data_IF_091246560441
#
_entry.id   IF_091246560441
#
_cell.length_a   1.000
_cell.length_b   1.000
_cell.length_c   1.000
_cell.angle_alpha   90.00
_cell.angle_beta   90.00
_cell.angle_gamma   90.00
#
_symmetry.space_group_name_H-M   'P 1'
#
loop_
_entity.id
_entity.type
_entity.pdbx_description
1 polymer ?
#
# COMPACT_ATOMS: atom_id res chain seq x y z
N UNK A 1 25.25 -14.12 7.18
CA UNK A 1 26.32 -14.63 6.26
C UNK A 1 27.91 -14.97 6.71
N UNK A 2 28.36 -16.34 7.01
CA UNK A 2 29.77 -16.66 7.29
C UNK A 2 30.19 -16.62 6.28
N UNK A 3 30.58 -15.33 5.62
CA UNK A 3 32.06 -15.59 4.54
C UNK A 3 33.04 -16.22 4.55
N UNK A 4 33.57 -17.60 4.54
CA UNK A 4 35.10 -17.79 4.73
C UNK A 4 35.50 -17.30 3.93
N UNK A 5 36.93 -16.00 3.72
CA UNK A 5 37.41 -15.62 2.82
C UNK A 5 38.05 -16.44 1.93
N UNK A 6 37.29 -15.71 0.19
CA UNK A 6 36.94 -16.86 -0.53
C UNK A 6 36.18 -17.52 -1.43
N UNK A 7 35.10 -17.76 -0.42
CA UNK A 7 34.05 -18.67 -1.21
C UNK A 7 33.55 -17.72 -1.73
N UNK A 8 32.76 -18.01 -3.33
CA UNK A 8 31.67 -16.92 -4.03
C UNK A 8 30.57 -17.43 -3.38
N UNK A 9 29.97 -16.48 -3.36
CA UNK A 9 28.68 -15.68 -2.51
C UNK A 9 27.46 -17.28 -3.50
N UNK A 10 26.74 -17.97 -2.87
CA UNK A 10 25.78 -19.18 -2.78
C UNK A 10 24.03 -18.89 -2.22
N UNK A 11 23.44 -19.26 -3.34
CA UNK A 11 21.97 -19.09 -2.55
C UNK A 11 21.14 -19.53 -3.12
N UNK A 12 19.81 -20.25 -3.21
CA UNK A 12 18.51 -20.79 -3.80
C UNK A 12 18.01 -20.05 -3.92
N UNK A 13 16.89 -20.15 -4.70
CA UNK A 13 15.64 -19.38 -5.14
C UNK A 13 14.84 -20.14 -5.78
N UNK A 14 13.93 -19.51 -6.09
CA UNK A 14 12.75 -20.02 -7.11
C UNK A 14 12.79 -19.77 -8.44
N UNK A 15 12.43 -20.46 -9.71
CA UNK A 15 13.08 -20.31 -10.50
C UNK A 15 12.28 -18.64 -11.40
N UNK A 16 10.63 -18.88 -10.85
CA UNK A 16 10.34 -17.53 -10.97
C UNK A 16 10.18 -16.29 -10.05
N UNK A 17 11.34 -16.23 -9.59
CA UNK A 17 11.93 -14.92 -9.05
C UNK A 17 13.31 -15.09 -9.40
N UNK A 18 13.56 -15.40 -10.46
CA UNK A 18 14.85 -14.69 -11.28
C UNK A 18 14.90 -13.49 -12.04
N UNK A 19 15.77 -12.79 -12.15
CA UNK A 19 15.58 -11.50 -12.91
C UNK A 19 15.57 -11.77 -14.13
N UNK A 20 14.52 -11.16 -14.97
CA UNK A 20 14.46 -11.19 -16.49
C UNK A 20 16.09 -11.19 -17.17
N UNK A 21 16.74 -10.21 -16.86
CA UNK A 21 18.07 -10.37 -17.23
C UNK A 21 19.01 -10.80 -16.31
N UNK A 22 19.62 -11.99 -16.37
CA UNK A 22 20.42 -12.79 -15.68
C UNK A 22 21.61 -11.98 -15.63
N UNK A 23 22.44 -11.67 -14.90
CA UNK A 23 23.98 -10.54 -14.54
C UNK A 23 25.02 -11.92 -14.93
N UNK A 24 25.58 -11.63 -15.46
CA UNK A 24 26.27 -12.22 -16.58
C UNK A 24 27.87 -13.09 -15.36
N UNK A 25 27.89 -12.14 -14.30
CA UNK A 25 28.55 -13.07 -13.08
C UNK A 25 27.83 -14.09 -12.21
N UNK A 26 26.75 -14.44 -12.76
CA UNK A 26 25.86 -15.42 -12.10
C UNK A 26 25.89 -16.86 -12.96
N UNK A 27 26.60 -17.88 -12.16
CA UNK A 27 26.25 -19.05 -12.50
C UNK A 27 24.87 -19.57 -12.16
N UNK A 28 23.72 -20.30 -12.82
CA UNK A 28 23.04 -20.78 -12.59
C UNK A 28 22.87 -22.45 -12.27
N UNK A 29 22.52 -23.19 -11.26
CA UNK A 29 22.92 -24.64 -11.60
C UNK A 29 20.93 -24.87 -11.18
N UNK A 30 20.64 -25.70 -11.78
CA UNK A 30 19.20 -26.32 -11.49
C UNK A 30 19.21 -27.31 -10.16
N UNK A 31 18.50 -26.98 -9.00
CA UNK A 31 18.63 -27.98 -8.08
C UNK A 31 17.36 -28.87 -8.41
N UNK A 32 15.79 -28.74 -8.95
CA UNK A 32 14.75 -29.53 -9.31
C UNK A 32 14.20 -28.52 -9.84
N UNK A 33 12.51 -28.96 -10.18
CA UNK A 33 11.76 -28.82 -11.07
C UNK A 33 11.50 -27.03 -10.48
N UNK A 34 11.40 -27.12 -9.43
CA UNK A 34 10.97 -25.38 -8.79
C UNK A 34 12.19 -24.45 -8.25
N UNK A 35 13.57 -25.01 -8.28
CA UNK A 35 14.75 -24.32 -7.80
C UNK A 35 15.85 -23.81 -8.19
N UNK A 36 16.61 -23.20 -7.89
CA UNK A 36 17.56 -23.01 -8.61
C UNK A 36 18.76 -22.40 -7.05
N UNK A 37 19.90 -23.07 -8.01
CA UNK A 37 20.85 -22.43 -6.90
C UNK A 37 21.66 -21.58 -8.02
N UNK A 38 22.09 -20.32 -6.85
CA UNK A 38 22.68 -18.97 -7.98
C UNK A 38 23.89 -19.40 -6.96
N UNK A 39 24.69 -19.39 -7.93
CA UNK A 39 26.79 -19.00 -7.58
C UNK A 39 26.92 -17.69 -8.20
N UNK A 40 27.31 -16.23 -6.80
CA UNK A 40 27.56 -15.24 -7.43
C UNK A 40 29.18 -15.13 -7.60
N UNK A 41 29.84 -14.51 -8.66
CA UNK A 41 31.25 -14.72 -8.54
C UNK A 41 32.37 -12.79 -8.58
N UNK A 42 31.22 -12.19 -8.66
CA UNK A 42 30.85 -10.93 -8.38
C UNK A 42 29.94 -10.32 -7.02
N UNK A 43 30.30 -8.90 -6.47
CA UNK A 43 29.49 -8.33 -5.30
C UNK A 43 28.61 -7.89 -6.19
N UNK A 44 27.67 -8.41 -5.23
CA UNK A 44 25.95 -8.03 -5.41
C UNK A 44 25.49 -7.23 -4.26
N UNK A 45 24.55 -5.91 -5.09
CA UNK A 45 23.90 -5.32 -4.50
C UNK A 45 22.08 -5.81 -4.14
N UNK A 46 22.39 -5.74 -2.92
CA UNK A 46 20.38 -6.54 -2.42
C UNK A 46 20.33 -5.52 -1.67
N UNK A 47 18.91 -5.49 -1.63
CA UNK A 47 17.79 -5.17 -0.76
C UNK A 47 17.86 -5.79 0.94
N UNK A 48 18.44 -5.14 1.69
CA UNK A 48 17.82 -5.80 3.32
C UNK A 48 16.95 -5.08 3.60
N UNK A 49 16.25 -5.82 4.64
CA UNK A 49 14.97 -5.38 5.63
C UNK A 49 15.47 -4.16 6.28
N UNK A 50 15.26 -3.30 6.65
CA UNK A 50 16.81 -2.46 7.98
C UNK A 50 15.94 -1.59 8.52
N UNK A 51 15.48 -1.27 9.76
CA UNK A 51 14.68 -0.22 11.01
C UNK A 51 15.53 0.81 11.45
N UNK A 52 14.34 2.20 11.10
CA UNK A 52 15.08 3.15 11.72
C UNK A 52 13.96 3.42 12.76
N UNK A 53 14.68 4.48 14.10
CA UNK A 53 13.48 4.86 14.53
C UNK A 53 12.86 6.70 14.24
N UNK A 54 11.69 6.52 13.85
CA UNK A 54 11.40 7.99 13.71
C UNK A 54 11.41 8.78 14.62
N UNK A 55 12.07 9.88 14.05
CA UNK A 55 12.41 11.25 14.82
C UNK A 55 11.21 11.83 15.41
N UNK A 56 9.92 11.78 14.80
CA UNK A 56 8.74 12.44 15.64
C UNK A 56 7.92 11.00 15.91
N UNK A 57 7.63 11.34 17.20
CA UNK A 57 7.32 10.04 17.78
C UNK A 57 5.63 10.72 18.52
N UNK A 58 4.74 11.50 17.55
CA UNK A 58 3.81 12.05 18.49
C UNK A 58 3.11 12.60 16.71
N UNK A 59 1.79 12.24 17.28
CA UNK A 59 0.65 12.74 15.96
C UNK A 59 -0.68 12.82 16.89
N UNK A 60 -1.73 13.49 16.25
CA UNK A 60 -2.89 13.69 16.64
C UNK A 60 -3.60 12.41 16.02
N UNK A 61 -3.99 11.64 16.49
CA UNK A 61 -4.39 10.70 16.02
C UNK A 61 -6.15 10.21 16.51
N UNK A 62 -7.39 9.86 15.80
CA UNK A 62 -8.62 9.30 16.49
C UNK A 62 -8.82 8.86 17.94
N UNK A 63 -9.63 8.43 18.63
CA UNK A 63 -9.62 8.04 20.08
C UNK A 63 -9.46 6.17 19.99
N UNK A 64 -8.59 6.20 21.05
CA UNK A 64 -8.22 4.37 20.75
C UNK A 64 -9.15 3.78 20.65
N UNK A 65 -9.34 2.65 19.93
CA UNK A 65 -10.49 1.71 19.70
C UNK A 65 -11.43 2.29 18.67
N UNK A 66 -11.69 2.98 18.14
CA UNK A 66 -12.41 3.69 17.29
C UNK A 66 -11.78 3.48 15.77
N UNK A 67 -12.94 2.74 15.39
CA UNK A 67 -12.42 2.13 13.93
C UNK A 67 -13.69 2.02 12.60
N UNK A 68 -13.08 2.96 12.16
CA UNK A 68 -14.29 3.83 10.96
C UNK A 68 -14.70 2.39 10.08
N UNK A 69 -13.45 1.45 9.49
CA UNK A 69 -13.77 0.51 8.80
C UNK A 69 -15.05 -0.82 8.78
N UNK A 70 -15.05 -1.17 9.93
CA UNK A 70 -16.41 -1.64 10.86
C UNK A 70 -17.65 -0.87 10.57
N UNK A 71 -17.63 0.12 10.35
CA UNK A 71 -19.10 0.71 10.49
C UNK A 71 -19.66 1.07 9.04
N UNK A 72 -19.17 0.34 7.92
CA UNK A 72 -19.74 -0.20 6.56
C UNK A 72 -18.72 -0.94 5.75
N UNK A 73 -19.33 -0.90 4.59
CA UNK A 73 -18.53 -1.97 3.81
C UNK A 73 -17.04 -1.17 2.98
N UNK A 74 -16.41 -1.27 3.41
CA UNK A 74 -15.14 -0.08 3.30
C UNK A 74 -13.85 -1.01 2.53
N UNK A 75 -14.19 -2.22 2.08
CA UNK A 75 -13.35 -2.84 1.71
C UNK A 75 -12.22 -2.25 0.52
N UNK A 76 -10.69 -2.31 0.90
CA UNK A 76 -10.29 -1.64 -0.77
C UNK A 76 -10.35 -0.39 -0.23
N UNK A 77 -11.09 0.59 1.05
CA UNK A 77 -11.07 2.41 0.66
C UNK A 77 -9.51 2.38 1.59
N UNK A 78 -9.04 3.63 1.22
CA UNK A 78 -8.12 4.36 1.87
C UNK A 78 -8.65 4.67 2.89
N UNK A 79 -7.82 4.78 4.16
CA UNK A 79 -8.07 5.26 5.42
C UNK A 79 -8.95 6.79 5.72
N UNK A 80 -8.44 7.92 4.88
CA UNK A 80 -8.78 8.99 4.36
C UNK A 80 -10.48 9.08 4.02
N UNK A 81 -10.38 7.83 2.95
CA UNK A 81 -11.79 7.95 2.21
C UNK A 81 -12.81 6.67 3.36
N UNK A 82 -12.37 5.92 4.22
CA UNK A 82 -12.96 5.61 5.32
C UNK A 82 -14.01 6.55 6.59
N UNK A 83 -12.94 7.50 6.96
CA UNK A 83 -13.36 9.05 7.40
C UNK A 83 -13.88 9.87 6.66
N UNK A 84 -14.06 10.04 5.74
CA UNK A 84 -15.03 11.02 4.72
C UNK A 84 -16.12 10.23 4.65
N UNK A 85 -16.16 9.07 4.70
CA UNK A 85 -17.72 8.62 4.06
C UNK A 85 -18.45 8.58 6.08
N UNK A 86 -17.14 8.21 7.10
CA UNK A 86 -18.06 8.52 8.50
C UNK A 86 -18.28 9.78 9.11
N UNK A 87 -18.03 10.71 8.42
CA UNK A 87 -17.96 12.51 8.82
C UNK A 87 -19.05 12.70 8.06
N UNK A 88 -18.90 12.83 6.83
CA UNK A 88 -19.84 13.08 6.07
C UNK A 88 -21.50 12.50 6.28
N UNK A 89 -21.40 11.00 7.01
CA UNK A 89 -22.49 10.86 7.48
C UNK A 89 -22.97 11.32 8.75
N UNK A 90 -22.57 11.57 9.65
CA UNK A 90 -22.38 12.47 10.94
C UNK A 90 -23.00 13.89 10.74
N UNK A 91 -22.20 14.65 9.54
CA UNK A 91 -22.69 15.97 9.24
C UNK A 91 -23.78 16.05 8.96
N UNK A 92 -24.52 15.18 8.39
CA UNK A 92 -25.99 14.61 7.38
C UNK A 92 -26.65 14.37 8.33
N UNK A 93 -26.58 13.77 9.10
CA UNK A 93 -27.18 13.19 10.45
C UNK A 93 -27.76 14.47 11.24
N UNK A 94 -26.42 14.95 11.71
CA UNK A 94 -26.39 16.35 12.70
C UNK A 94 -27.64 17.12 11.92
N UNK A 95 -27.96 17.15 10.85
CA UNK A 95 -29.17 18.48 10.49
C UNK A 95 -30.20 18.42 11.22
N UNK A 96 -30.68 16.93 11.95
CA UNK A 96 -31.87 16.46 12.18
C UNK A 96 -33.42 16.68 11.58
N UNK A 97 -32.99 16.53 10.64
CA UNK A 97 -33.99 16.28 9.37
C UNK A 97 -33.86 15.16 8.61
N UNK A 98 -34.39 14.53 8.21
CA UNK A 98 -34.20 13.21 6.78
C UNK A 98 -33.62 14.09 5.94
N UNK A 99 -32.75 13.39 4.96
CA UNK A 99 -31.99 13.78 4.15
C UNK A 99 -33.22 13.93 2.88
N UNK A 100 -34.13 12.95 2.74
CA UNK A 100 -35.75 12.72 2.08
C UNK A 100 -36.12 14.19 1.92
N UNK A 101 -36.36 14.74 3.22
CA UNK A 101 -36.83 15.85 3.09
C UNK A 101 -35.82 16.94 2.36
N UNK A 102 -35.29 17.11 2.30
CA UNK A 102 -33.80 18.38 1.90
C UNK A 102 -34.34 17.77 0.56
N UNK A 103 -33.62 16.77 -0.09
CA UNK A 103 -34.15 16.17 -1.46
C UNK A 103 -35.80 16.70 -2.19
N UNK A 104 -36.24 16.60 -1.15
CA UNK A 104 -38.19 16.71 -1.87
C UNK A 104 -37.98 18.55 -1.98
N UNK A 105 -37.33 18.91 -1.45
CA UNK A 105 -37.35 20.49 -1.10
C UNK A 105 -36.26 21.44 -2.26
N UNK A 106 -35.03 20.87 -2.44
CA UNK A 106 -33.78 21.58 -2.90
C UNK A 106 -33.57 20.37 -4.33
N UNK A 107 -33.64 20.83 -5.36
CA UNK A 107 -33.28 20.76 -6.35
C UNK A 107 -32.16 19.80 -6.56
N UNK A 108 -31.78 19.01 -7.18
CA UNK A 108 -30.60 18.03 -7.49
C UNK A 108 -29.09 19.13 -7.99
N UNK A 109 -29.37 19.82 -8.53
CA UNK A 109 -28.35 20.82 -9.00
C UNK A 109 -28.07 21.75 -8.13
N UNK A 110 -29.31 22.35 -6.83
CA UNK A 110 -28.51 22.89 -6.08
C UNK A 110 -28.11 22.27 -4.76
N UNK A 111 -27.85 21.29 -5.14
CA UNK A 111 -27.00 20.35 -4.10
C UNK A 111 -25.03 20.49 -4.30
N UNK A 112 -24.25 20.68 -3.51
CA UNK A 112 -23.18 20.69 -4.29
C UNK A 112 -22.17 20.32 -3.13
N UNK A 113 -21.38 19.42 -3.66
CA UNK A 113 -20.36 19.16 -2.13
C UNK A 113 -18.58 19.42 -2.73
N UNK A 114 -18.29 20.07 -1.87
CA UNK A 114 -16.79 20.73 -1.77
C UNK A 114 -15.71 19.73 -1.12
N UNK A 115 -15.27 18.65 -1.44
CA UNK A 115 -14.50 18.16 -0.33
C UNK A 115 -12.80 17.49 -1.18
N UNK A 116 -11.80 17.30 -0.52
CA UNK A 116 -10.49 16.86 -1.14
C UNK A 116 -9.60 16.35 0.14
N UNK A 117 -8.59 16.11 -0.39
CA UNK A 117 -7.45 15.86 0.41
C UNK A 117 -5.99 16.73 0.16
N UNK A 118 -5.28 17.74 0.34
CA UNK A 118 -3.91 17.99 0.02
C UNK A 118 -2.94 17.21 -0.41
N UNK A 119 -3.01 16.15 0.28
CA UNK A 119 -2.12 14.82 0.00
C UNK A 119 -2.34 13.63 -0.89
N UNK A 120 -3.80 13.57 -0.60
CA UNK A 120 -4.77 12.26 -1.78
C UNK A 120 -4.59 11.25 -0.78
N UNK A 121 -4.63 10.02 -0.88
CA UNK A 121 -4.57 8.53 -0.03
C UNK A 121 -3.08 8.23 -0.09
N UNK A 122 -2.20 8.39 0.90
CA UNK A 122 -0.73 7.66 0.57
C UNK A 122 -0.54 6.52 1.32
N UNK A 123 -1.74 5.66 2.25
CA UNK A 123 -1.86 4.19 2.33
C UNK A 123 -2.23 3.58 1.38
N UNK A 124 -1.66 2.20 1.97
CA UNK A 124 -1.35 1.28 0.55
C UNK A 124 -2.54 0.79 0.07
N UNK A 125 -3.70 1.39 0.32
CA UNK A 125 -5.02 0.95 -0.87
C UNK A 125 -5.08 2.29 -1.33
N UNK A 126 -4.53 2.90 -1.24
CA UNK A 126 -4.25 4.32 -2.46
C UNK A 126 -2.63 4.62 -3.36
N UNK A 127 -2.68 5.86 -3.68
CA UNK A 127 -1.17 6.38 -3.80
C UNK A 127 -0.16 5.42 -3.12
N UNK A 128 -0.01 4.93 -2.00
CA UNK A 128 1.41 4.42 -0.92
C UNK A 128 1.01 2.87 -1.69
N UNK A 129 0.15 2.46 -2.01
CA UNK A 129 0.44 0.96 -2.55
C UNK A 129 0.60 1.00 -4.51
N UNK A 130 0.17 2.22 -4.98
CA UNK A 130 0.76 2.15 -6.42
C UNK A 130 2.00 2.51 -6.01
N UNK A 131 2.89 3.29 -6.10
CA UNK A 131 4.34 4.03 -5.77
C UNK A 131 4.90 2.84 -5.10
N UNK A 132 4.36 2.04 -4.61
CA UNK A 132 5.38 1.34 -3.27
C UNK A 132 4.68 -0.32 -3.87
N UNK A 133 4.16 -1.16 -4.56
CA UNK A 133 3.99 -2.23 -4.71
C UNK A 133 5.13 -2.90 -5.45
N UNK A 134 5.50 -2.33 -6.28
CA UNK A 134 6.70 -2.84 -7.13
C UNK A 134 7.61 -3.32 -6.52
N UNK A 135 8.30 -2.38 -5.44
CA UNK A 135 9.48 -1.73 -4.91
C UNK A 135 9.79 -3.39 -3.98
N UNK A 136 8.34 -3.68 -3.53
CA UNK A 136 7.76 -5.23 -2.22
C UNK A 136 7.90 -6.13 -3.26
N UNK A 137 8.12 -6.30 -4.54
CA UNK A 137 7.63 -7.22 -5.43
C UNK A 137 6.32 -8.35 -5.26
N UNK A 138 5.49 -6.92 -5.15
CA UNK A 138 3.70 -7.46 -5.15
C UNK A 138 3.45 -6.16 -6.61
N UNK A 139 2.00 -6.93 -7.01
CA UNK A 139 1.50 -6.07 -8.08
C UNK A 139 0.87 -4.83 -7.73
N UNK A 140 0.36 -3.65 -8.48
CA UNK A 140 -0.55 -2.68 -7.87
C UNK A 140 -1.71 -3.10 -8.31
N UNK A 141 -2.47 -2.75 -7.71
CA UNK A 141 -3.99 -2.84 -7.57
C UNK A 141 -4.64 -1.99 -8.50
N UNK A 142 -5.61 -2.61 -9.58
CA UNK A 142 -6.40 -2.00 -9.87
C UNK A 142 -6.97 -0.46 -9.35
N UNK A 143 -7.52 -0.56 -7.43
CA UNK A 143 -8.12 0.20 -7.19
C UNK A 143 -7.13 1.39 -6.87
N UNK A 144 -6.09 1.40 -6.45
CA UNK A 144 -5.14 2.39 -6.20
C UNK A 144 -5.11 3.44 -6.92
N UNK A 145 -5.27 3.68 -7.82
CA UNK A 145 -4.72 4.89 -9.16
C UNK A 145 -6.18 5.69 -8.56
N UNK A 146 -7.54 5.04 -8.75
CA UNK A 146 -8.93 5.83 -8.85
C UNK A 146 -9.11 6.20 -7.15
N UNK A 147 -8.93 5.42 -6.16
CA UNK A 147 -8.76 6.09 -4.54
C UNK A 147 -7.74 6.82 -4.03
N UNK A 148 -6.52 6.92 -5.17
CA UNK A 148 -5.43 7.95 -4.82
C UNK A 148 -5.44 9.23 -4.37
N UNK A 149 -6.58 9.48 -5.08
CA UNK A 149 -6.98 11.34 -5.14
C UNK A 149 -7.50 12.16 -4.17
#
# INVERSE_FOLDING_TARGET
MTGLQNAPLSFTLKKNQLPEQLPASWTVTELDNLQVQITATEPLSVLFPDGRASKVNSAGQLPTGFDPEALYQSRSHPRGLQLTVFGASDAVQSLGIPWQTVQDKVPGDQIAVYASSAMGQLDFNGSGGMLQSALLGKRVSAKNCPLGL
#
